data_IF_390868050433
#
_entry.id   IF_390868050433
#
_cell.length_a   1.000
_cell.length_b   1.000
_cell.length_c   1.000
_cell.angle_alpha   90.00
_cell.angle_beta   90.00
_cell.angle_gamma   90.00
#
_symmetry.space_group_name_H-M   'P 1'
#
loop_
_entity.id
_entity.type
_entity.pdbx_description
1 polymer ?
#
# COMPACT_ATOMS: atom_id res chain seq x y z
N UNK A 1 6.56 25.64 5.05
CA UNK A 1 6.37 26.09 4.20
C UNK A 1 6.87 24.93 3.16
N UNK A 2 7.65 24.03 3.24
CA UNK A 2 8.35 22.77 2.64
C UNK A 2 7.58 21.46 2.82
N UNK A 3 7.50 21.49 4.55
CA UNK A 3 7.21 20.02 5.16
C UNK A 3 5.39 19.76 4.24
N UNK A 4 4.68 21.20 4.46
CA UNK A 4 3.42 21.18 3.97
C UNK A 4 2.70 20.53 2.52
N UNK A 5 4.05 20.95 1.91
CA UNK A 5 3.78 20.60 0.72
C UNK A 5 4.01 19.13 0.61
N UNK A 6 4.99 18.46 0.81
CA UNK A 6 5.53 17.62 0.96
C UNK A 6 4.68 16.14 1.22
N UNK A 7 3.98 16.61 2.95
CA UNK A 7 3.06 16.16 3.44
C UNK A 7 1.80 16.01 2.35
N UNK A 8 1.60 16.82 2.09
CA UNK A 8 0.34 16.97 0.87
C UNK A 8 0.43 15.61 -0.44
N UNK A 9 1.91 15.94 -0.82
CA UNK A 9 1.92 15.16 -2.42
C UNK A 9 2.33 13.30 -1.69
N UNK A 10 3.09 12.98 0.02
CA UNK A 10 3.30 11.99 0.05
C UNK A 10 1.70 11.39 0.32
N UNK A 11 0.63 11.94 0.68
CA UNK A 11 -0.72 11.30 0.99
C UNK A 11 -1.42 11.18 0.21
N UNK A 12 -1.26 12.22 -1.10
CA UNK A 12 -1.82 11.90 -2.27
C UNK A 12 -0.99 10.72 -2.84
N UNK A 13 0.10 10.08 -2.96
CA UNK A 13 0.51 9.07 -3.40
C UNK A 13 0.09 7.68 -2.71
N UNK A 14 -0.21 7.83 -1.38
CA UNK A 14 -0.82 6.89 -0.67
C UNK A 14 -2.18 6.58 -1.22
N UNK A 15 -3.10 7.37 -1.54
CA UNK A 15 -4.28 7.09 -1.87
C UNK A 15 -4.15 6.51 -3.50
N UNK A 16 -3.40 6.92 -4.37
CA UNK A 16 -3.45 6.78 -5.56
C UNK A 16 -2.66 5.31 -5.63
N UNK A 17 -2.06 4.79 -4.24
CA UNK A 17 -1.73 3.26 -4.99
C UNK A 17 -3.13 2.63 -4.06
N UNK A 18 -3.91 3.39 -3.14
CA UNK A 18 -4.42 2.26 -2.43
C UNK A 18 -5.16 2.48 -3.67
N UNK A 19 -5.91 3.05 -4.56
CA UNK A 19 -6.84 3.22 -5.40
C UNK A 19 -6.67 2.37 -6.82
N UNK A 20 -5.27 2.24 -6.88
CA UNK A 20 -4.29 1.37 -8.48
C UNK A 20 -4.57 0.24 -7.56
N UNK A 21 -4.70 -0.34 -6.22
CA UNK A 21 -4.79 -1.63 -5.87
C UNK A 21 -5.83 -2.04 -5.77
N UNK A 22 -7.20 -0.92 -5.97
CA UNK A 22 -8.51 -1.46 -6.07
C UNK A 22 -9.25 -1.91 -7.43
N UNK A 23 -8.74 -0.77 -7.92
CA UNK A 23 -8.79 -1.07 -9.61
C UNK A 23 -7.99 -2.31 -10.24
N UNK A 24 -6.72 -2.77 -9.79
CA UNK A 24 -6.39 -4.03 -10.26
C UNK A 24 -5.44 -3.21 -11.19
N UNK A 25 -5.07 -1.65 -11.35
CA UNK A 25 -3.96 -1.42 -12.29
C UNK A 25 -2.58 -1.80 -11.87
N UNK A 26 -2.21 -1.84 -10.32
CA UNK A 26 -1.27 -2.15 -10.05
C UNK A 26 -1.47 -3.59 -9.23
N UNK A 27 -0.51 -4.48 -9.28
CA UNK A 27 -0.23 -5.71 -8.89
C UNK A 27 0.23 -5.54 -7.32
N UNK A 28 -1.71 -6.44 -6.55
CA UNK A 28 -1.73 -6.02 -5.09
C UNK A 28 -0.43 -6.26 -4.30
N UNK A 29 -0.05 -7.23 -4.32
CA UNK A 29 1.30 -7.82 -3.55
C UNK A 29 2.64 -6.36 -3.63
N UNK A 30 2.98 -6.01 -4.93
CA UNK A 30 3.62 -4.60 -5.11
C UNK A 30 3.16 -3.21 -4.43
N UNK A 31 1.89 -3.28 -4.37
CA UNK A 31 1.23 -2.02 -4.11
C UNK A 31 1.15 -2.06 -2.31
N UNK A 32 1.44 -3.81 -1.34
CA UNK A 32 1.46 -4.01 -0.46
C UNK A 32 2.75 -3.02 -0.06
N UNK A 33 3.90 -3.32 -0.48
CA UNK A 33 5.37 -3.15 -0.67
C UNK A 33 5.60 -1.50 -0.60
N UNK A 34 4.57 -1.03 -1.54
CA UNK A 34 4.60 0.50 -1.65
C UNK A 34 4.22 1.53 -0.81
N UNK A 35 3.30 0.87 -0.31
CA UNK A 35 2.63 1.68 1.32
C UNK A 35 3.43 1.04 1.93
N UNK A 36 3.88 0.45 2.42
CA UNK A 36 4.90 -0.46 3.50
C UNK A 36 5.94 0.70 3.67
N UNK A 37 6.49 0.92 2.36
CA UNK A 37 7.58 1.89 2.06
C UNK A 37 7.05 3.72 2.47
N UNK A 38 5.70 3.95 2.01
CA UNK A 38 5.48 5.24 2.24
C UNK A 38 5.13 4.99 3.90
N UNK A 39 4.88 4.62 4.79
CA UNK A 39 4.46 4.22 5.85
C UNK A 39 5.69 4.50 6.85
N UNK A 40 7.24 4.89 6.30
CA UNK A 40 8.53 4.78 6.73
C UNK A 40 8.16 6.80 6.71
N UNK A 41 7.67 7.25 5.92
CA UNK A 41 7.88 8.80 5.80
C UNK A 41 7.26 9.66 6.85
N UNK A 42 8.22 10.16 7.52
CA UNK A 42 7.94 11.07 8.40
C UNK A 42 6.37 12.38 8.17
N UNK A 43 6.45 12.32 7.22
CA UNK A 43 4.96 13.19 6.86
C UNK A 43 3.71 12.78 6.85
N UNK A 44 4.07 11.19 7.18
CA UNK A 44 2.82 10.54 7.02
C UNK A 44 2.66 10.29 8.89
N UNK A 45 1.34 10.65 9.59
CA UNK A 45 1.55 10.09 11.01
C UNK A 45 1.90 8.94 11.55
N UNK A 46 2.99 9.24 12.18
CA UNK A 46 3.79 7.97 12.47
C UNK A 46 2.81 6.87 13.37
N UNK A 47 1.81 6.92 13.40
CA UNK A 47 0.90 6.41 14.28
C UNK A 47 -0.24 5.78 13.13
N UNK A 48 -0.42 6.17 11.77
CA UNK A 48 -1.75 5.46 11.30
C UNK A 48 -1.77 3.80 10.87
N UNK A 49 -2.66 3.80 11.80
CA UNK A 49 -2.95 1.73 12.19
C UNK A 49 -3.29 1.38 10.75
N UNK A 50 -3.80 2.12 9.99
CA UNK A 50 -3.98 1.91 8.48
C UNK A 50 -2.66 1.26 7.23
N UNK A 51 -1.71 2.51 7.71
CA UNK A 51 -0.47 2.05 7.04
C UNK A 51 0.72 0.95 7.64
N UNK A 52 0.37 0.98 9.47
CA UNK A 52 0.87 -0.09 9.83
C UNK A 52 0.51 -1.42 9.46
N UNK A 53 -0.72 -1.60 9.25
CA UNK A 53 -0.89 -2.79 8.51
C UNK A 53 -0.21 -3.28 7.48
N UNK A 54 0.25 -2.80 6.58
CA UNK A 54 1.11 -3.04 5.46
C UNK A 54 2.14 -3.53 5.77
N UNK A 55 2.88 -2.66 6.47
CA UNK A 55 3.88 -3.04 7.29
C UNK A 55 4.32 -4.53 7.53
N UNK A 56 3.56 -4.63 8.34
CA UNK A 56 3.10 -6.20 8.58
C UNK A 56 3.11 -6.77 7.56
N UNK A 57 1.87 -6.75 6.78
CA UNK A 57 1.96 -7.62 5.19
C UNK A 57 3.29 -7.68 4.73
N UNK A 58 4.22 -6.68 4.43
CA UNK A 58 5.32 -6.54 3.72
C UNK A 58 6.03 -7.89 4.55
N UNK A 59 6.36 -7.61 5.63
CA UNK A 59 7.02 -8.49 6.42
C UNK A 59 6.98 -10.28 6.51
N UNK A 60 5.59 -10.36 6.17
CA UNK A 60 4.76 -11.75 5.91
C UNK A 60 5.32 -12.16 4.61
N UNK A 61 5.51 -11.09 3.32
CA UNK A 61 5.89 -11.30 2.44
C UNK A 61 7.43 -10.98 2.18
N UNK A 62 8.09 -10.76 2.72
CA UNK A 62 9.37 -10.20 2.71
C UNK A 62 10.40 -11.88 1.71
N UNK A 63 10.00 -13.08 2.48
CA UNK A 63 10.57 -14.04 1.97
C UNK A 63 9.61 -14.80 0.38
N UNK A 64 9.51 -13.74 -0.48
CA UNK A 64 8.73 -14.49 -1.57
C UNK A 64 9.18 -13.51 -2.52
N UNK A 65 9.14 -13.94 -3.94
CA UNK A 65 9.99 -13.14 -5.03
C UNK A 65 8.59 -12.73 -5.34
N UNK A 66 8.58 -11.41 -5.21
CA UNK A 66 7.61 -10.45 -5.46
C UNK A 66 8.49 -8.71 -6.23
N UNK A 67 7.40 -8.41 -7.24
CA UNK A 67 8.13 -7.11 -8.30
C UNK A 67 9.34 -7.50 -8.43
N UNK A 68 10.56 -6.69 -8.50
CA UNK A 68 11.68 -6.11 -9.11
C UNK A 68 12.60 -7.94 -8.47
N UNK A 69 12.60 -7.98 -6.89
CA UNK A 69 13.31 -8.99 -6.53
C UNK A 69 12.89 -10.59 -7.52
N UNK A 70 12.37 -10.36 -8.09
CA UNK A 70 12.01 -11.69 -9.28
C UNK A 70 13.07 -12.11 -10.22
N UNK A 71 14.13 -10.82 -10.71
CA UNK A 71 14.92 -10.61 -11.48
C UNK A 71 16.03 -11.72 -11.21
N UNK A 72 16.68 -12.20 -9.58
CA UNK A 72 17.54 -12.43 -8.83
C UNK A 72 17.23 -13.76 -8.46
N UNK A 73 16.15 -14.24 -9.28
CA UNK A 73 15.56 -15.85 -8.66
C UNK A 73 15.28 -16.30 -9.85
N UNK A 74 15.83 -17.95 -9.85
CA UNK A 74 15.98 -18.74 -10.49
C UNK A 74 14.26 -19.31 -10.81
N UNK A 75 14.60 -19.65 -12.50
CA UNK A 75 12.96 -19.63 -12.79
C UNK A 75 12.21 -20.95 -12.50
N UNK A 76 12.97 -21.82 -11.24
CA UNK A 76 12.37 -23.40 -10.70
C UNK A 76 11.71 -22.67 -9.96
N UNK A 77 12.31 -21.71 -9.19
CA UNK A 77 11.99 -20.85 -7.60
C UNK A 77 10.61 -20.28 -7.51
N UNK A 78 10.77 -19.42 -9.15
CA UNK A 78 9.62 -18.86 -9.11
C UNK A 78 8.47 -19.81 -9.11
N UNK A 79 8.71 -20.79 -10.07
CA UNK A 79 7.80 -21.46 -10.14
C UNK A 79 6.84 -22.47 -8.46
N UNK A 80 8.02 -22.24 -7.76
CA UNK A 80 7.58 -23.37 -6.74
C UNK A 80 6.90 -22.31 -6.11
N UNK A 81 7.00 -20.89 -5.81
CA UNK A 81 6.97 -20.07 -5.00
C UNK A 81 5.23 -19.63 -5.81
N UNK A 82 4.98 -20.00 -6.92
CA UNK A 82 3.78 -19.10 -7.47
C UNK A 82 2.65 -19.32 -6.90
N UNK A 83 2.18 -20.70 -6.06
CA UNK A 83 1.00 -20.84 -5.13
C UNK A 83 1.04 -20.24 -4.31
N UNK A 84 2.01 -19.74 -3.49
CA UNK A 84 2.14 -18.90 -2.55
C UNK A 84 1.59 -17.82 -2.46
N UNK A 85 2.15 -17.14 -3.67
CA UNK A 85 1.94 -15.23 -4.75
C UNK A 85 0.77 -16.00 -4.40
N UNK A 86 -0.48 -16.61 -5.19
CA UNK A 86 -1.75 -16.49 -5.24
C UNK A 86 -2.24 -16.47 -3.67
N UNK A 87 -2.24 -17.50 -3.24
CA UNK A 87 -2.62 -17.35 -1.69
C UNK A 87 -2.12 -16.30 -1.13
N UNK A 88 -1.03 -15.99 -1.11
CA UNK A 88 -0.73 -14.54 -0.44
C UNK A 88 -1.06 -13.74 -1.03
N UNK A 89 -1.97 -13.42 -2.42
CA UNK A 89 -3.08 -12.33 -2.82
C UNK A 89 -4.10 -12.62 -2.13
N UNK A 90 -4.47 -13.81 -2.25
CA UNK A 90 -5.97 -13.76 -1.73
C UNK A 90 -5.75 -13.01 -0.33
N UNK A 91 -5.36 -13.82 0.39
CA UNK A 91 -5.12 -13.13 2.24
C UNK A 91 -5.21 -11.86 1.98
N UNK A 92 -3.76 -11.14 1.45
CA UNK A 92 -3.93 -9.72 1.21
C UNK A 92 -4.87 -9.28 1.25
N UNK A 93 -4.99 -9.58 0.10
CA UNK A 93 -6.82 -8.57 -0.55
C UNK A 93 -7.79 -8.91 0.68
N UNK A 94 -7.95 -10.03 1.64
CA UNK A 94 -9.28 -9.95 2.46
C UNK A 94 -8.71 -9.39 3.56
N UNK A 95 -7.62 -8.88 3.84
CA UNK A 95 -7.33 -8.44 5.06
C UNK A 95 -7.31 -6.82 4.91
N UNK A 96 -6.64 -6.19 3.83
CA UNK A 96 -6.83 -5.01 3.54
C UNK A 96 -7.74 -4.32 2.77
N UNK A 97 -8.76 -4.92 2.44
CA UNK A 97 -9.78 -4.39 2.12
C UNK A 97 -10.13 -3.04 2.87
N UNK A 98 -10.23 -3.33 4.17
CA UNK A 98 -11.06 -2.27 4.92
C UNK A 98 -10.03 -1.20 4.98
N UNK A 99 -9.04 -0.96 5.13
CA UNK A 99 -7.81 -0.46 5.31
C UNK A 99 -7.65 0.54 4.02
N UNK A 100 -7.74 -0.09 2.69
CA UNK A 100 -7.60 0.78 1.57
C UNK A 100 -9.04 1.68 1.08
N UNK A 101 -9.95 0.94 1.55
CA UNK A 101 -10.81 1.89 1.73
C UNK A 101 -11.09 3.49 2.66
N UNK A 102 -10.86 2.82 3.67
CA UNK A 102 -10.47 4.36 4.40
C UNK A 102 -9.15 5.06 3.98
N UNK A 103 -8.07 4.42 3.69
CA UNK A 103 -7.12 4.98 2.82
C UNK A 103 -7.28 6.38 1.76
N UNK A 104 -8.66 5.37 1.16
CA UNK A 104 -8.54 6.61 -0.20
C UNK A 104 -9.70 7.64 0.10
N UNK A 105 -10.98 7.11 1.02
CA UNK A 105 -11.67 7.75 1.83
C UNK A 105 -10.89 9.34 2.41
N UNK A 106 -9.76 9.19 2.94
CA UNK A 106 -9.25 10.17 3.75
C UNK A 106 -8.05 10.82 3.33
N UNK A 107 -7.84 9.99 2.02
CA UNK A 107 -6.90 11.02 1.02
C UNK A 107 -7.05 10.63 -0.24
N UNK A 108 -7.95 10.08 -0.74
CA UNK A 108 -8.33 10.44 -1.96
C UNK A 108 -9.14 11.66 -2.11
N UNK A 109 -9.70 12.29 -1.25
CA UNK A 109 -10.54 13.57 -1.05
C UNK A 109 -9.80 14.91 -1.83
N UNK A 110 -9.82 15.06 -3.22
CA UNK A 110 -10.03 16.26 -3.67
C UNK A 110 -11.27 16.97 -2.87
N UNK A 111 -10.90 17.97 -1.98
CA UNK A 111 -11.48 18.87 -1.32
C UNK A 111 -13.05 18.61 -1.18
N UNK A 112 -13.88 18.47 -0.01
CA UNK A 112 -14.61 18.63 0.70
C UNK A 112 -14.18 20.17 1.69
N UNK A 113 -14.00 21.32 1.14
CA UNK A 113 -13.95 22.56 1.66
C UNK A 113 -15.79 22.33 2.28
N UNK A 114 -16.31 21.68 3.31
CA UNK A 114 -17.39 21.67 3.89
C UNK A 114 -17.27 22.57 5.18
N UNK A 115 -17.40 23.84 4.96
CA UNK A 115 -18.20 24.57 6.48
C UNK A 115 -18.95 23.50 6.87
N UNK A 116 -18.56 23.80 8.55
CA UNK A 116 -19.15 23.78 9.74
C UNK A 116 -18.49 24.96 10.53
N UNK A 117 -19.95 25.85 10.51
CA UNK A 117 -19.91 26.61 10.90
C UNK A 117 -21.45 26.57 12.12
N UNK A 118 -21.23 26.48 12.93
CA UNK A 118 -22.18 25.61 14.18
C UNK A 118 -20.95 25.83 15.56
#
# INVERSE_FOLDING_TARGET
MANEQEMSATRQRVASVAQAMLSGELAFLEGVFELAELSHDPALARHDAGLRLFVVMASELDGLPIGPARQYWSKAALLRHQPSIEAATVWARGLSAEALRNLVARFGGNGVCGLDDG
#
